data_IF_291506791931
#
_entry.id   IF_291506791931
#
_cell.length_a   1.000
_cell.length_b   1.000
_cell.length_c   1.000
_cell.angle_alpha   90.00
_cell.angle_beta   90.00
_cell.angle_gamma   90.00
#
_symmetry.space_group_name_H-M   'P 1'
#
loop_
_entity.id
_entity.type
_entity.pdbx_description
1 polymer ?
#
# COMPACT_ATOMS: atom_id res chain seq x y z
N UNK A 1 4.22 6.69 17.76
CA UNK A 1 5.68 6.17 17.87
C UNK A 1 5.58 5.76 16.13
N UNK A 2 6.94 6.48 15.59
CA UNK A 2 7.00 5.88 14.27
C UNK A 2 7.66 4.65 14.09
N UNK A 3 6.80 3.83 13.87
CA UNK A 3 7.44 2.15 14.10
C UNK A 3 8.62 2.19 12.61
N UNK A 4 9.85 2.10 12.63
CA UNK A 4 10.51 1.78 11.84
C UNK A 4 10.82 1.05 10.93
N UNK A 5 10.82 0.94 9.71
CA UNK A 5 10.27 -0.29 8.65
C UNK A 5 11.30 -1.08 8.88
N UNK A 6 10.92 -2.09 8.82
CA UNK A 6 11.73 -3.69 8.33
C UNK A 6 12.72 -3.74 7.31
N UNK A 7 13.83 -4.51 7.76
CA UNK A 7 14.80 -4.42 6.87
C UNK A 7 14.05 -4.96 5.40
N UNK A 8 13.36 -5.80 5.25
CA UNK A 8 12.69 -6.32 4.38
C UNK A 8 11.32 -5.24 3.76
N UNK A 9 11.12 -4.53 4.18
CA UNK A 9 9.69 -3.75 3.91
C UNK A 9 10.93 -1.97 3.23
N UNK A 10 12.36 -1.86 3.89
CA UNK A 10 13.00 -1.14 3.27
C UNK A 10 13.46 -1.82 2.07
N UNK A 11 13.78 -2.80 1.90
CA UNK A 11 14.33 -3.58 0.69
C UNK A 11 13.20 -3.88 -0.52
N UNK A 12 11.85 -3.61 -0.08
CA UNK A 12 10.99 -3.54 -1.32
C UNK A 12 10.86 -2.15 -1.79
N UNK A 13 10.84 -0.85 -0.70
CA UNK A 13 10.45 0.27 -1.04
C UNK A 13 11.76 0.69 -2.17
N UNK A 14 13.13 0.07 -2.10
CA UNK A 14 14.03 0.39 -3.00
C UNK A 14 13.68 -0.47 -4.28
N UNK A 15 13.15 -1.51 -4.38
CA UNK A 15 12.83 -2.25 -5.54
C UNK A 15 11.43 -1.33 -5.77
N UNK A 16 10.71 -0.50 -5.61
CA UNK A 16 9.51 -0.11 -6.22
C UNK A 16 10.02 1.44 -6.28
N UNK A 17 11.09 1.88 -6.04
CA UNK A 17 11.69 3.46 -5.89
C UNK A 17 11.47 4.36 -6.77
N UNK A 18 11.05 4.11 -8.05
CA UNK A 18 10.65 4.94 -9.15
C UNK A 18 9.19 5.18 -9.03
N UNK A 19 8.40 4.03 -8.54
CA UNK A 19 6.59 4.86 -8.14
C UNK A 19 6.63 6.23 -7.54
N UNK A 20 7.46 6.65 -6.82
CA UNK A 20 7.66 7.85 -5.65
C UNK A 20 9.11 8.38 -6.07
N UNK A 21 9.67 9.05 -7.29
CA UNK A 21 11.01 9.41 -7.70
C UNK A 21 11.08 10.64 -7.06
N UNK A 22 9.88 11.32 -6.66
CA UNK A 22 10.21 12.91 -5.95
C UNK A 22 10.12 12.67 -4.62
N UNK A 23 10.36 11.84 -4.08
CA UNK A 23 10.99 11.75 -2.61
C UNK A 23 12.24 11.58 -2.46
N UNK A 24 13.41 12.24 -1.60
CA UNK A 24 14.65 11.98 -1.57
C UNK A 24 14.89 10.57 -0.90
N UNK A 25 16.53 10.27 -1.30
CA UNK A 25 16.67 9.05 -1.56
C UNK A 25 17.00 8.65 0.04
N UNK A 26 17.69 9.33 0.97
CA UNK A 26 17.69 9.62 2.11
C UNK A 26 16.05 9.02 3.09
N UNK A 27 15.16 10.01 2.39
CA UNK A 27 13.90 9.93 3.60
C UNK A 27 13.27 8.12 2.30
N UNK A 28 13.38 7.88 1.45
CA UNK A 28 12.86 7.20 1.07
C UNK A 28 11.88 5.82 1.83
N UNK A 29 13.18 4.99 2.42
CA UNK A 29 13.38 3.85 3.31
C UNK A 29 12.42 4.34 4.46
N UNK A 30 11.60 5.51 4.66
CA UNK A 30 11.32 6.24 6.18
C UNK A 30 9.94 6.38 6.04
N UNK A 31 9.56 5.77 4.62
CA UNK A 31 8.07 6.33 4.22
C UNK A 31 7.33 5.64 4.95
N UNK A 32 6.09 6.37 5.59
CA UNK A 32 4.72 5.31 6.18
C UNK A 32 4.05 4.45 5.19
N UNK A 33 4.19 3.26 5.65
CA UNK A 33 3.41 2.22 5.68
C UNK A 33 2.33 2.35 4.35
N UNK A 34 1.70 3.32 5.17
CA UNK A 34 0.18 3.93 4.38
C UNK A 34 0.35 4.19 3.11
N UNK A 35 1.47 5.15 2.81
CA UNK A 35 1.86 5.52 1.52
C UNK A 35 2.53 4.95 0.79
N UNK A 36 3.21 3.80 1.20
CA UNK A 36 3.44 2.41 -0.02
C UNK A 36 2.66 1.90 -0.28
N UNK A 37 1.83 1.64 0.91
CA UNK A 37 0.25 0.97 0.12
C UNK A 37 -0.97 1.45 -0.61
N UNK A 38 -0.80 2.64 -0.82
CA UNK A 38 -1.39 3.78 -1.78
C UNK A 38 -0.53 3.84 -3.17
N UNK A 39 1.21 3.60 -3.19
CA UNK A 39 1.74 4.16 -4.39
C UNK A 39 1.19 2.33 -5.30
N UNK A 40 1.60 1.49 -4.22
CA UNK A 40 1.83 -0.12 -4.66
C UNK A 40 0.36 -0.20 -5.33
N UNK A 41 -1.04 0.21 -4.92
CA UNK A 41 -1.81 -0.46 -5.21
C UNK A 41 -2.69 0.44 -6.21
N UNK A 42 -2.25 1.71 -6.39
CA UNK A 42 -2.14 2.61 -7.65
C UNK A 42 -1.34 2.35 -9.10
N UNK A 43 -0.19 2.02 -8.66
CA UNK A 43 1.23 1.95 -9.79
C UNK A 43 1.80 1.01 -9.75
N UNK A 44 1.93 -0.04 -8.89
CA UNK A 44 2.59 -1.38 -8.53
C UNK A 44 2.10 -2.15 -9.59
N UNK A 45 2.96 -3.39 -10.44
CA UNK A 45 2.29 -4.19 -10.80
C UNK A 45 2.09 -5.58 -10.21
N UNK A 46 1.99 -6.57 -11.20
CA UNK A 46 0.91 -7.73 -9.97
C UNK A 46 2.08 -8.49 -8.83
N UNK A 47 3.36 -8.45 -9.48
CA UNK A 47 4.69 -8.72 -8.50
C UNK A 47 4.17 -8.28 -6.84
N UNK A 48 4.64 -6.74 -7.36
CA UNK A 48 4.19 -5.81 -6.51
C UNK A 48 3.50 -5.91 -5.26
N UNK A 49 2.39 -5.94 -6.02
CA UNK A 49 0.62 -6.27 -5.15
C UNK A 49 1.24 -7.75 -4.18
N UNK A 50 1.68 -8.37 -4.99
CA UNK A 50 1.53 -9.92 -4.09
C UNK A 50 2.72 -9.69 -3.11
N UNK A 51 3.70 -9.13 -3.52
CA UNK A 51 5.02 -8.98 -2.64
C UNK A 51 4.23 -8.19 -1.07
N UNK A 52 3.78 -6.95 -1.50
CA UNK A 52 3.17 -6.21 -0.27
C UNK A 52 2.07 -6.71 0.28
N UNK A 53 1.36 -7.67 -0.26
CA UNK A 53 0.56 -8.91 0.95
C UNK A 53 1.22 -9.70 1.51
N UNK A 54 1.86 -10.74 1.09
CA UNK A 54 2.95 -11.05 1.95
C UNK A 54 4.23 -10.32 3.22
N UNK A 55 4.55 -9.03 2.92
CA UNK A 55 5.29 -8.63 3.53
C UNK A 55 4.17 -8.01 4.42
N UNK A 56 3.29 -7.01 4.55
CA UNK A 56 2.45 -6.35 5.25
C UNK A 56 0.96 -7.16 5.76
N UNK A 57 0.77 -8.07 4.36
CA UNK A 57 -0.60 -9.21 5.40
C UNK A 57 -1.74 -8.46 4.44
N UNK A 58 -2.49 -9.38 3.54
CA UNK A 58 -3.72 -8.89 2.90
C UNK A 58 -4.73 -8.07 3.74
N UNK A 59 -5.00 -8.65 4.80
CA UNK A 59 -5.99 -8.07 5.94
C UNK A 59 -5.91 -6.55 6.62
N UNK A 60 -4.51 -6.24 6.50
CA UNK A 60 -4.07 -5.11 6.95
C UNK A 60 -4.07 -3.55 5.94
N UNK A 61 -3.60 -4.65 4.87
CA UNK A 61 -3.54 -4.02 3.56
C UNK A 61 -4.98 -3.21 3.40
N UNK A 62 -5.97 -4.45 3.46
CA UNK A 62 -7.70 -3.64 3.12
C UNK A 62 -8.03 -2.86 4.10
N UNK A 63 -7.53 -2.75 5.59
CA UNK A 63 -7.91 -2.12 6.64
C UNK A 63 -7.51 -0.58 6.30
N UNK A 64 -6.04 -0.62 5.62
CA UNK A 64 -5.68 0.70 5.21
C UNK A 64 -6.09 1.36 4.31
N UNK A 65 -6.77 0.53 2.74
CA UNK A 65 -6.93 1.01 1.83
C UNK A 65 -8.39 1.46 1.94
N UNK A 66 -9.29 0.89 3.22
CA UNK A 66 -10.53 0.96 2.86
C UNK A 66 -10.45 2.52 3.79
N UNK A 67 -9.70 2.68 5.08
CA UNK A 67 -9.08 3.88 5.86
C UNK A 67 -8.96 4.75 5.03
N UNK A 68 -8.50 4.72 4.30
CA UNK A 68 -8.05 5.74 2.86
C UNK A 68 -8.81 6.23 2.13
N UNK A 69 -9.86 5.19 1.39
CA UNK A 69 -10.81 5.69 0.32
C UNK A 69 -11.96 6.21 0.99
N UNK A 70 -12.58 6.39 2.89
CA UNK A 70 -13.52 6.75 3.48
C UNK A 70 -13.10 8.08 3.68
N UNK A 71 -12.03 8.87 2.99
CA UNK A 71 -11.61 10.28 3.54
C UNK A 71 -11.83 10.97 2.50
N UNK A 72 -12.43 12.53 2.72
CA UNK A 72 -13.13 13.52 1.50
C UNK A 72 -12.03 13.35 0.69
N UNK A 73 -10.94 13.45 0.68
CA UNK A 73 -9.82 13.14 -0.34
C UNK A 73 -9.64 12.32 -0.51
N UNK A 74 -9.56 11.91 -1.90
CA UNK A 74 -8.84 10.45 -2.11
C UNK A 74 -7.95 10.05 -3.43
N UNK A 75 -6.63 10.02 -2.77
CA UNK A 75 -5.93 9.59 -3.71
C UNK A 75 -5.44 8.12 -5.16
N UNK A 76 -6.46 7.87 -4.29
CA UNK A 76 -6.69 5.91 -5.15
C UNK A 76 -7.45 6.95 -6.50
N UNK A 77 -7.06 5.71 -7.91
CA UNK A 77 -8.10 6.10 -8.98
C UNK A 77 -9.35 5.57 -8.93
N UNK A 78 -10.41 6.17 -9.52
CA UNK A 78 -11.55 5.26 -9.69
C UNK A 78 -11.33 3.52 -9.68
N UNK A 79 -10.67 3.10 -10.62
CA UNK A 79 -10.23 2.03 -11.45
C UNK A 79 -10.05 0.66 -10.06
N UNK A 80 -8.89 1.58 -9.66
CA UNK A 80 -8.22 0.82 -8.61
C UNK A 80 -8.68 1.36 -7.42
N UNK A 81 -9.83 1.97 -6.76
CA UNK A 81 -10.82 1.56 -5.91
C UNK A 81 -11.76 0.42 -6.29
N UNK A 82 -12.00 0.83 -7.53
CA UNK A 82 -13.46 -0.42 -7.87
C UNK A 82 -12.87 -1.97 -7.84
N UNK A 83 -11.24 -2.35 -8.53
CA UNK A 83 -11.11 -3.59 -8.34
C UNK A 83 -10.33 -3.77 -7.02
N UNK A 84 -9.33 -3.31 -6.03
CA UNK A 84 -9.35 -3.21 -4.60
C UNK A 84 -10.68 -3.98 -3.78
N UNK A 85 -11.93 -3.02 -3.86
CA UNK A 85 -12.78 -3.37 -3.44
C UNK A 85 -13.62 -4.39 -3.52
N UNK A 86 -13.34 -5.30 -5.15
CA UNK A 86 -13.96 -6.48 -5.01
C UNK A 86 -12.66 -7.67 -4.59
N UNK A 87 -11.73 -7.46 -4.78
CA UNK A 87 -10.67 -8.25 -4.66
C UNK A 87 -10.61 -8.42 -2.81
N UNK A 88 -10.72 -7.43 -2.43
CA UNK A 88 -10.65 -7.16 -0.82
C UNK A 88 -11.94 -7.88 0.11
N UNK A 89 -13.04 -7.59 -0.49
CA UNK A 89 -13.93 -8.51 -0.19
C UNK A 89 -14.38 -9.81 -0.29
N UNK A 90 -13.80 -10.37 -1.23
CA UNK A 90 -13.37 -11.83 -1.31
C UNK A 90 -12.65 -12.51 -0.76
N UNK A 91 -11.03 -11.90 -0.40
CA UNK A 91 -9.86 -12.42 -0.53
C UNK A 91 -9.23 -11.98 1.08
N UNK A 92 -10.13 -10.77 1.79
CA UNK A 92 -9.91 -10.33 3.22
C UNK A 92 -11.15 -10.52 4.25
N UNK A 93 -10.53 -11.48 5.10
CA UNK A 93 -11.80 -11.63 6.52
C UNK A 93 -12.41 -10.54 7.80
N UNK A 94 -11.25 -9.68 7.33
CA UNK A 94 -11.84 -8.39 8.59
C UNK A 94 -13.20 -8.08 8.57
N UNK A 95 -12.89 -7.30 9.58
CA UNK A 95 -15.02 -6.76 9.80
C UNK A 95 -14.28 -5.75 9.10
N UNK A 96 -14.76 -5.19 7.32
CA UNK A 96 -14.85 -3.83 7.15
C UNK A 96 -16.32 -3.52 6.95
N UNK A 97 -16.46 -3.05 8.27
CA UNK A 97 -18.34 -2.59 8.04
C UNK A 97 -18.27 -0.97 7.77
#
# INVERSE_FOLDING_TARGET
MTTTNTPEIKAFIRENSSLFWWIKEEEKENIDIKFLVEQILNYGDEKSVKKLFELVGINEVAEIFYKQISKRRVNYRARTINFFRLYFKKNAHGSFN
#
